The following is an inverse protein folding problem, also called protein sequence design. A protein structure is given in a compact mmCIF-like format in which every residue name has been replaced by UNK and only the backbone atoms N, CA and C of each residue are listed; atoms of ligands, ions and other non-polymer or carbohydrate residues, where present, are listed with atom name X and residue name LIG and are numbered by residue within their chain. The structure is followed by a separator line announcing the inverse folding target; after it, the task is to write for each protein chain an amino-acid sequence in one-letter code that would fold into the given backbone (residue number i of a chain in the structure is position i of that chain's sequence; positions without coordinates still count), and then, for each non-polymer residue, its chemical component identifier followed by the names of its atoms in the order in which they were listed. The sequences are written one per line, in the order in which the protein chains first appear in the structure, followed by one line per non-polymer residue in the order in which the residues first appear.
data_IF_961096043881
#
_entry.id   IF_961096043881
#
_cell.length_a   1.000
_cell.length_b   1.000
_cell.length_c   1.000
_cell.angle_alpha   90.00
_cell.angle_beta   90.00
_cell.angle_gamma   90.00
#
_symmetry.space_group_name_H-M   'P 1'
#
loop_
_entity.id
_entity.type
_entity.pdbx_description
1 polymer ?
#
# COMPACT_ATOMS: atom_id res chain seq x y z
N UNK A 1 0.80 -1.41 0.82
CA UNK A 1 1.30 -1.57 -0.95
C UNK A 1 2.67 -2.54 -0.46
N UNK A 2 3.10 -3.56 -0.21
CA UNK A 2 4.21 -4.22 0.21
C UNK A 2 5.50 -4.50 -0.79
N UNK A 3 5.03 -4.17 -2.09
CA UNK A 3 6.52 -3.97 -2.64
C UNK A 3 5.63 -3.54 -4.54
N UNK A 4 6.50 -2.70 -5.25
CA UNK A 4 5.62 -1.99 -5.78
C UNK A 4 4.91 -2.38 -7.01
N UNK A 5 5.33 -3.66 -7.57
CA UNK A 5 4.70 -4.83 -8.23
C UNK A 5 4.32 -6.03 -8.33
N UNK A 6 4.39 -6.38 -6.79
CA UNK A 6 3.77 -7.40 -6.23
C UNK A 6 2.85 -7.42 -5.16
N UNK A 7 1.32 -8.27 -5.44
CA UNK A 7 0.36 -8.04 -4.60
C UNK A 7 -0.10 -9.17 -3.65
N UNK A 8 1.05 -9.90 -3.51
CA UNK A 8 0.91 -10.72 -2.86
C UNK A 8 2.70 -11.22 -2.31
N UNK A 9 3.01 -11.23 -1.45
CA UNK A 9 4.44 -11.44 -0.83
C UNK A 9 4.17 -12.68 -0.11
N UNK A 10 5.19 -13.52 -0.40
CA UNK A 10 5.03 -15.04 0.41
C UNK A 10 6.62 -14.95 1.53
N UNK A 11 6.27 -15.13 2.72
CA UNK A 11 7.52 -15.71 3.81
C UNK A 11 7.40 -16.82 4.15
N UNK A 12 8.66 -17.26 4.62
CA UNK A 12 9.52 -17.92 5.25
C UNK A 12 10.35 -17.51 6.24
N UNK A 13 10.46 -18.10 7.54
CA UNK A 13 11.11 -17.50 9.00
C UNK A 13 11.91 -18.72 9.69
N UNK A 14 12.90 -18.03 9.96
CA UNK A 14 13.48 -19.56 10.18
C UNK A 14 13.90 -18.26 12.25
N UNK A 15 14.50 -19.46 12.84
CA UNK A 15 14.94 -18.92 14.64
C UNK A 15 15.56 -19.90 14.94
N UNK A 16 16.70 -19.36 15.31
CA UNK A 16 17.63 -20.55 16.34
C UNK A 16 18.60 -19.70 16.62
N UNK A 17 19.77 -20.35 17.19
CA UNK A 17 20.79 -19.94 17.81
C UNK A 17 21.29 -19.45 17.25
N UNK A 18 21.92 -18.10 17.38
CA UNK A 18 23.16 -17.14 16.04
C UNK A 18 24.25 -17.78 15.71
N UNK A 19 24.67 -18.56 17.02
CA UNK A 19 25.76 -19.64 16.78
C UNK A 19 26.03 -20.73 15.72
N UNK A 20 24.56 -21.19 15.55
CA UNK A 20 24.66 -21.71 14.66
C UNK A 20 23.81 -21.74 13.57
N UNK A 21 23.18 -20.54 13.19
CA UNK A 21 22.54 -19.71 11.72
C UNK A 21 23.64 -19.74 10.59
N UNK A 22 22.82 -20.52 9.42
CA UNK A 22 23.72 -20.32 7.90
C UNK A 22 22.34 -19.83 7.56
N UNK A 23 22.27 -19.50 5.86
CA UNK A 23 21.11 -19.29 5.11
C UNK A 23 21.00 -21.04 4.60
N UNK A 24 22.16 -21.57 4.63
CA UNK A 24 21.74 -23.15 4.17
C UNK A 24 21.40 -23.64 5.14
N UNK A 25 21.62 -23.69 6.51
CA UNK A 25 20.89 -24.76 7.55
C UNK A 25 19.15 -24.10 7.77
N UNK A 26 19.22 -22.83 7.75
CA UNK A 26 17.42 -22.56 7.90
C UNK A 26 16.37 -22.56 5.82
N UNK A 27 17.53 -22.61 5.67
CA UNK A 27 16.75 -22.94 3.94
C UNK A 27 16.57 -25.03 3.78
N UNK A 28 17.34 -25.38 4.56
CA UNK A 28 17.38 -27.12 4.16
C UNK A 28 16.08 -27.32 5.33
N UNK A 29 16.28 -26.56 6.52
CA UNK A 29 15.27 -26.90 7.46
C UNK A 29 13.86 -26.41 6.45
N UNK A 30 13.71 -25.36 5.94
CA UNK A 30 12.58 -25.52 5.34
C UNK A 30 12.14 -26.39 4.28
N UNK A 31 13.25 -26.85 3.78
CA UNK A 31 13.04 -28.62 2.47
C UNK A 31 12.68 -29.36 3.53
N UNK A 32 13.09 -29.17 4.59
CA UNK A 32 12.90 -30.81 5.58
C UNK A 32 11.32 -31.43 5.77
N UNK A 33 10.63 -30.06 5.35
CA UNK A 33 9.50 -30.12 5.79
C UNK A 33 8.77 -30.66 4.38
N UNK A 34 9.45 -31.15 3.10
CA UNK A 34 8.49 -32.00 2.14
C UNK A 34 8.35 -33.27 2.89
N UNK A 35 8.86 -34.04 3.79
CA UNK A 35 8.57 -35.11 4.81
C UNK A 35 7.02 -35.25 5.06
N UNK A 36 6.50 -34.02 5.33
CA UNK A 36 5.21 -34.09 5.37
C UNK A 36 4.33 -33.52 4.65
N UNK A 37 4.80 -33.54 3.37
CA UNK A 37 3.67 -32.79 1.97
C UNK A 37 3.70 -34.23 1.39
N UNK A 38 2.29 -34.55 0.92
CA UNK A 38 2.02 -35.29 -0.12
C UNK A 38 1.60 -34.84 -0.86
N UNK A 39 2.48 -35.15 -2.66
CA UNK A 39 2.33 -35.01 -3.81
C UNK A 39 0.63 -35.23 -4.43
N UNK A 40 0.50 -36.20 -4.63
CA UNK A 40 -0.56 -37.07 -5.12
C UNK A 40 -1.73 -36.29 -4.56
N UNK A 41 -2.32 -36.21 -3.21
CA UNK A 41 -3.37 -35.41 -2.68
C UNK A 41 -2.94 -34.18 -2.57
N UNK A 42 -1.52 -33.56 -2.74
CA UNK A 42 -1.70 -31.79 -2.06
C UNK A 42 -1.53 -31.90 -0.62
N UNK A 43 -1.85 -32.41 0.33
CA UNK A 43 -2.08 -32.46 1.52
C UNK A 43 -0.95 -32.70 2.27
N UNK A 44 -0.68 -31.84 3.54
CA UNK A 44 -0.05 -32.02 4.64
C UNK A 44 -0.56 -32.65 5.98
N UNK A 45 0.29 -33.93 6.16
CA UNK A 45 0.44 -34.15 7.66
C UNK A 45 0.70 -33.26 9.31
N UNK A 46 1.28 -32.07 8.38
CA UNK A 46 1.86 -31.26 9.58
C UNK A 46 1.92 -30.21 8.85
N UNK A 47 2.83 -28.93 9.18
CA UNK A 47 3.63 -27.45 8.82
C UNK A 47 4.17 -28.02 7.74
N UNK A 48 4.15 -27.74 6.30
CA UNK A 48 5.10 -27.98 5.43
C UNK A 48 4.75 -26.29 4.21
N UNK A 49 4.44 -25.29 4.64
CA UNK A 49 4.62 -24.00 4.35
C UNK A 49 5.17 -23.41 3.70
N UNK A 50 6.30 -23.93 4.48
CA UNK A 50 7.93 -23.31 4.46
C UNK A 50 8.49 -24.06 2.78
N UNK A 51 8.30 -25.32 2.77
CA UNK A 51 8.61 -26.54 1.83
C UNK A 51 7.54 -25.99 0.59
N UNK A 52 6.49 -25.52 0.64
CA UNK A 52 5.66 -24.91 -0.80
C UNK A 52 6.24 -23.68 -1.13
N UNK A 53 6.54 -22.98 0.00
CA UNK A 53 7.13 -21.49 -0.60
C UNK A 53 8.11 -21.89 -1.54
N UNK A 54 9.12 -22.69 -0.82
CA UNK A 54 10.35 -23.11 -1.62
C UNK A 54 10.22 -23.27 -2.83
N UNK A 55 9.42 -24.33 -3.41
CA UNK A 55 9.51 -25.16 -4.17
C UNK A 55 7.88 -24.38 -5.48
N UNK A 56 7.51 -23.43 -4.95
CA UNK A 56 6.62 -22.36 -5.68
C UNK A 56 6.98 -22.11 -7.42
N UNK A 57 6.23 -22.80 -7.66
CA UNK A 57 6.70 -22.80 -9.75
C UNK A 57 6.41 -21.43 -9.82
N UNK A 58 5.81 -20.54 -9.48
CA UNK A 58 5.16 -18.90 -9.59
C UNK A 58 6.27 -18.12 -8.91
N UNK A 59 6.70 -18.54 -7.95
CA UNK A 59 7.32 -17.39 -7.03
C UNK A 59 8.93 -17.35 -7.51
N UNK A 60 9.31 -16.58 -8.28
CA UNK A 60 10.52 -16.14 -8.90
C UNK A 60 11.65 -14.97 -8.50
N UNK A 61 11.20 -14.20 -7.57
CA UNK A 61 12.01 -13.36 -7.03
C UNK A 61 12.38 -13.41 -5.26
N UNK A 62 13.27 -13.65 -4.64
CA UNK A 62 13.43 -14.17 -3.39
C UNK A 62 13.95 -12.81 -2.67
N UNK A 63 14.16 -12.44 -1.80
CA UNK A 63 14.67 -11.52 -0.76
C UNK A 63 15.07 -12.13 0.72
N UNK A 64 16.04 -11.66 1.18
CA UNK A 64 16.43 -12.45 2.74
C UNK A 64 17.28 -11.54 3.44
N UNK A 65 16.87 -11.26 4.83
CA UNK A 65 17.61 -10.63 5.78
C UNK A 65 17.23 -11.72 7.37
N UNK A 66 18.76 -10.95 7.74
CA UNK A 66 18.89 -12.24 8.61
C UNK A 66 19.51 -10.41 10.11
N UNK A 67 18.70 -11.24 11.41
CA UNK A 67 19.16 -10.28 12.46
C UNK A 67 19.47 -11.13 13.70
N UNK A 68 20.45 -10.23 14.28
CA UNK A 68 20.63 -11.15 15.45
C UNK A 68 19.78 -10.15 16.75
N UNK A 69 19.40 -11.52 17.42
CA UNK A 69 18.46 -10.84 19.08
C UNK A 69 19.02 -11.46 20.03
N UNK A 70 18.90 -10.37 21.41
CA UNK A 70 19.90 -10.87 22.60
C UNK A 70 18.80 -12.16 23.00
N UNK A 71 17.62 -11.84 22.71
CA UNK A 71 16.66 -13.18 22.97
C UNK A 71 15.28 -13.45 22.70
N UNK A 72 14.65 -14.70 22.07
CA UNK A 72 13.55 -14.83 21.40
C UNK A 72 12.98 -15.94 21.92
N UNK A 73 11.80 -16.14 22.89
CA UNK A 73 11.46 -16.77 23.73
C UNK A 73 12.61 -17.33 24.45
N UNK A 74 13.04 -18.89 24.42
CA UNK A 74 13.63 -19.05 25.48
C UNK A 74 15.32 -19.30 24.98
N UNK A 75 15.55 -18.86 23.46
CA UNK A 75 16.85 -19.00 22.98
C UNK A 75 17.11 -17.38 23.39
N UNK A 76 18.36 -18.01 23.87
CA UNK A 76 19.76 -16.65 23.83
C UNK A 76 20.79 -16.59 22.88
N UNK A 77 21.16 -15.14 22.57
CA UNK A 77 21.36 -15.31 21.26
C UNK A 77 21.11 -15.69 20.11
N UNK A 78 19.68 -15.48 19.83
CA UNK A 78 18.83 -16.16 18.94
C UNK A 78 19.62 -15.22 17.43
N UNK A 79 19.09 -15.58 16.29
CA UNK A 79 18.59 -14.96 15.29
C UNK A 79 17.70 -15.38 14.59
N UNK A 80 16.94 -14.33 13.68
CA UNK A 80 16.28 -14.16 13.48
C UNK A 80 16.25 -14.40 11.36
N UNK A 81 15.96 -14.91 10.82
CA UNK A 81 15.93 -15.22 9.56
C UNK A 81 14.96 -15.28 8.69
N UNK A 82 14.62 -14.12 7.52
CA UNK A 82 13.39 -13.84 6.74
C UNK A 82 14.07 -14.25 5.43
N UNK A 83 13.14 -14.64 4.57
CA UNK A 83 13.02 -14.86 3.17
C UNK A 83 11.46 -14.23 2.78
N UNK A 84 11.32 -13.13 2.25
CA UNK A 84 10.45 -12.95 1.24
C UNK A 84 10.43 -13.16 0.21
N UNK A 85 9.40 -13.91 -0.50
CA UNK A 85 9.24 -14.46 -2.08
C UNK A 85 8.28 -13.74 -2.97
N UNK A 86 8.51 -13.45 -3.91
CA UNK A 86 7.01 -12.78 -4.78
C UNK A 86 7.30 -13.25 -6.54
N UNK A 87 5.87 -14.05 -6.57
CA UNK A 87 4.83 -14.00 -6.09
C UNK A 87 4.91 -14.45 -4.95
N UNK A 88 4.26 -14.58 -3.89
CA UNK A 88 4.39 -15.34 -2.58
C UNK A 88 3.17 -16.69 -3.38
N UNK A 89 3.62 -17.80 -2.24
CA UNK A 89 2.44 -19.11 -2.62
C UNK A 89 1.17 -18.91 -2.08
N UNK A 90 0.65 -20.47 -2.15
CA UNK A 90 -0.53 -20.17 -1.44
C UNK A 90 -0.92 -22.24 -1.32
N UNK A 91 -1.58 -22.44 -0.33
CA UNK A 91 -1.76 -23.58 -0.09
C UNK A 91 -2.91 -24.18 -0.84
N UNK A 92 -3.53 -23.07 -2.15
CA UNK A 92 -4.99 -23.79 -2.66
C UNK A 92 -4.86 -24.39 -3.62
N UNK A 93 -3.61 -24.54 -4.28
CA UNK A 93 -3.36 -25.67 -5.14
C UNK A 93 -1.79 -26.44 -4.99
N UNK A 94 -1.31 -27.62 -5.71
CA UNK A 94 0.15 -27.85 -5.42
C UNK A 94 1.35 -26.88 -5.88
N UNK A 95 2.32 -27.05 -5.68
CA UNK A 95 3.04 -25.87 -5.25
C UNK A 95 4.02 -26.00 -7.27
N UNK A 96 3.75 -27.14 -7.95
CA UNK A 96 4.29 -26.80 -9.54
C UNK A 96 3.38 -28.02 -10.03
N UNK A 97 2.77 -28.05 -11.29
CA UNK A 97 2.59 -29.12 -11.96
C UNK A 97 3.65 -29.98 -12.33
N UNK A 98 3.57 -31.38 -12.30
CA UNK A 98 3.55 -32.85 -12.32
C UNK A 98 4.11 -32.74 -13.51
N UNK A 99 5.38 -33.13 -14.10
CA UNK A 99 5.68 -33.35 -15.29
C UNK A 99 7.39 -33.33 -16.27
N UNK A 100 7.29 -33.68 -16.96
CA UNK A 100 8.67 -33.50 -17.40
C UNK A 100 9.13 -31.92 -17.46
N UNK A 101 10.18 -31.60 -16.92
CA UNK A 101 10.91 -30.60 -16.45
C UNK A 101 10.95 -29.46 -18.24
N UNK A 102 10.75 -27.85 -17.38
CA UNK A 102 10.71 -27.11 -18.54
C UNK A 102 9.15 -27.55 -19.96
N UNK A 103 8.36 -28.53 -19.68
CA UNK A 103 8.00 -28.37 -20.98
C UNK A 103 6.78 -27.77 -21.02
N UNK A 104 6.55 -26.72 -19.79
CA UNK A 104 5.40 -25.67 -19.59
C UNK A 104 6.17 -24.61 -19.58
N UNK A 105 7.37 -23.91 -19.77
CA UNK A 105 7.65 -22.96 -19.67
C UNK A 105 7.22 -22.19 -20.69
N UNK A 106 7.51 -20.26 -19.99
CA UNK A 106 6.69 -19.70 -21.15
C UNK A 106 7.59 -19.61 -22.90
N UNK A 107 6.91 -18.77 -23.68
CA UNK A 107 7.75 -19.00 -25.34
C UNK A 107 8.60 -18.31 -25.23
N UNK A 108 9.13 -17.56 -24.51
CA UNK A 108 10.76 -16.50 -24.63
C UNK A 108 11.37 -16.86 -23.34
N UNK A 109 11.03 -18.16 -22.60
CA UNK A 109 11.78 -18.81 -21.73
C UNK A 109 12.69 -19.72 -21.84
N UNK A 110 14.22 -20.08 -21.66
CA UNK A 110 15.27 -21.10 -21.81
C UNK A 110 15.15 -21.66 -20.53
N UNK A 111 15.01 -23.30 -21.11
CA UNK A 111 15.47 -24.17 -19.31
C UNK A 111 16.86 -24.43 -19.61
N UNK A 112 17.16 -23.79 -18.24
CA UNK A 112 18.60 -23.81 -17.50
C UNK A 112 18.06 -24.62 -15.92
N UNK A 113 19.49 -25.72 -16.17
CA UNK A 113 19.55 -26.42 -14.39
C UNK A 113 18.09 -26.99 -13.88
N UNK A 114 16.99 -27.35 -14.87
CA UNK A 114 15.49 -27.82 -15.13
C UNK A 114 14.80 -26.77 -14.71
N UNK A 115 15.09 -25.58 -14.66
CA UNK A 115 14.24 -24.52 -14.13
C UNK A 115 13.86 -23.71 -15.34
N UNK A 116 12.39 -22.80 -15.37
CA UNK A 116 12.12 -22.29 -16.96
C UNK A 116 13.04 -20.39 -16.12
N UNK A 117 13.88 -19.77 -17.36
CA UNK A 117 14.70 -18.77 -16.92
C UNK A 117 14.45 -18.26 -18.09
N UNK A 118 14.33 -17.14 -17.76
CA UNK A 118 14.13 -15.64 -18.81
C UNK A 118 15.12 -14.46 -18.30
N UNK A 119 15.37 -13.69 -19.16
CA UNK A 119 16.57 -12.53 -19.06
C UNK A 119 16.36 -11.81 -17.95
N UNK A 120 14.80 -10.79 -18.80
CA UNK A 120 13.77 -9.75 -18.13
C UNK A 120 13.71 -10.20 -16.88
N UNK A 121 13.44 -11.39 -16.86
CA UNK A 121 12.30 -11.87 -15.20
C UNK A 121 13.60 -12.13 -13.95
N UNK A 122 14.37 -12.53 -14.67
CA UNK A 122 15.45 -13.39 -13.57
C UNK A 122 16.78 -11.76 -13.26
N UNK A 123 16.30 -10.67 -13.90
CA UNK A 123 17.54 -9.24 -13.71
C UNK A 123 17.21 -8.79 -12.48
N UNK A 124 18.06 -8.44 -11.54
CA UNK A 124 17.65 -7.79 -10.48
C UNK A 124 17.52 -6.34 -10.81
N UNK A 125 16.11 -6.24 -10.24
CA UNK A 125 15.67 -4.63 -10.18
C UNK A 125 15.52 -3.81 -8.99
N UNK A 126 16.24 -3.04 -9.06
CA UNK A 126 17.10 -1.80 -7.97
C UNK A 126 15.23 -0.72 -8.18
N UNK A 127 14.62 -0.10 -7.07
CA UNK A 127 14.02 0.29 -7.09
C UNK A 127 14.01 1.84 -6.40
N UNK A 128 15.25 2.81 -6.88
CA UNK A 128 15.67 3.99 -6.68
C UNK A 128 14.88 4.76 -6.22
N UNK A 129 13.67 4.84 -6.20
CA UNK A 129 12.90 5.54 -5.52
C UNK A 129 11.57 5.14 -4.77
N UNK A 130 11.30 3.49 -4.40
CA UNK A 130 10.58 3.08 -3.49
C UNK A 130 11.23 2.94 -2.15
N UNK A 131 10.38 3.56 -1.34
CA UNK A 131 11.44 3.61 0.46
C UNK A 131 9.43 2.95 0.50
N UNK A 132 10.07 1.50 1.43
CA UNK A 132 8.62 1.33 2.45
C UNK A 132 8.16 2.42 3.35
N UNK A 133 6.99 2.54 3.74
CA UNK A 133 6.63 3.90 4.35
C UNK A 133 6.52 3.63 5.97
N UNK A 134 7.59 2.37 6.15
CA UNK A 134 8.18 1.81 7.63
C UNK A 134 9.13 2.34 8.00
N UNK A 135 10.24 2.46 7.15
CA UNK A 135 11.47 2.86 6.83
C UNK A 135 11.75 4.45 7.50
N UNK A 136 12.36 4.65 8.86
CA UNK A 136 12.90 5.90 9.70
C UNK A 136 14.16 5.51 9.48
N UNK A 137 14.54 7.43 9.66
CA UNK A 137 13.90 8.42 8.86
C UNK A 137 13.65 8.14 7.28
N UNK A 138 12.90 8.36 6.84
CA UNK A 138 12.51 8.35 5.80
C UNK A 138 13.62 9.25 5.35
N UNK A 139 14.45 9.18 4.22
CA UNK A 139 15.33 9.87 3.41
C UNK A 139 13.87 10.92 2.54
N UNK A 140 14.47 11.96 2.87
CA UNK A 140 13.46 12.93 1.70
C UNK A 140 14.39 12.68 0.42
N UNK A 141 13.55 12.03 -0.23
CA UNK A 141 13.49 11.53 -1.94
C UNK A 141 12.54 12.60 -2.36
N UNK A 142 12.86 13.18 -2.89
CA UNK A 142 11.88 13.95 -3.71
C UNK A 142 12.08 13.51 -5.48
N UNK A 143 10.72 12.88 -5.50
CA UNK A 143 10.93 12.23 -6.93
C UNK A 143 10.85 13.48 -8.06
N UNK A 144 11.22 13.39 -9.55
CA UNK A 144 11.53 14.49 -10.31
C UNK A 144 10.41 16.01 -10.23
N UNK A 145 8.62 15.15 -9.67
CA UNK A 145 7.75 15.84 -9.68
C UNK A 145 7.91 17.16 -8.48
N UNK A 146 8.56 16.33 -7.16
CA UNK A 146 9.16 17.18 -6.23
C UNK A 146 9.90 18.33 -6.15
N UNK A 147 10.39 17.31 -6.88
CA UNK A 147 11.88 19.03 -7.54
C UNK A 147 11.46 19.77 -8.27
N UNK A 148 10.51 19.38 -9.03
CA UNK A 148 9.67 20.41 -10.04
C UNK A 148 9.05 21.68 -9.22
N UNK A 149 8.51 20.94 -8.36
CA UNK A 149 7.64 21.64 -7.70
C UNK A 149 8.73 22.75 -6.96
N UNK A 150 9.36 22.53 -6.09
CA UNK A 150 9.95 23.29 -5.29
C UNK A 150 11.05 23.88 -6.01
N UNK A 151 11.43 23.90 -7.41
CA UNK A 151 12.00 24.98 -8.51
C UNK A 151 10.96 25.66 -8.61
N UNK A 152 9.79 25.65 -8.76
CA UNK A 152 8.59 26.14 -9.48
C UNK A 152 8.14 27.41 -7.86
N UNK A 153 7.93 26.83 -6.74
CA UNK A 153 8.07 27.21 -5.58
C UNK A 153 9.29 28.71 -5.01
N UNK A 154 10.05 27.94 -5.56
CA UNK A 154 11.26 29.09 -5.08
C UNK A 154 11.31 29.70 -6.27
N UNK A 155 10.80 29.66 -7.34
CA UNK A 155 11.21 30.55 -8.50
C UNK A 155 9.76 31.58 -8.52
N UNK A 156 8.43 31.57 -7.96
CA UNK A 156 7.64 32.03 -7.68
C UNK A 156 7.91 33.03 -6.29
N UNK A 157 8.74 32.27 -5.03
CA UNK A 157 9.04 33.42 -4.13
C UNK A 157 10.15 34.46 -4.60
N UNK A 158 10.86 34.18 -5.34
CA UNK A 158 12.05 35.27 -5.64
C UNK A 158 11.38 36.20 -6.43
N UNK A 159 10.50 35.95 -7.17
CA UNK A 159 9.57 36.43 -8.68
C UNK A 159 8.85 37.63 -7.70
N UNK A 160 7.84 37.08 -6.57
CA UNK A 160 7.65 38.11 -5.59
C UNK A 160 8.38 38.81 -4.41
N UNK A 161 9.49 38.49 -4.36
CA UNK A 161 10.29 39.11 -3.85
C UNK A 161 10.91 40.62 -4.22
N UNK A 162 11.34 39.75 -5.73
CA UNK A 162 11.41 40.94 -6.92
C UNK A 162 10.77 42.44 -7.07
N UNK A 163 9.21 41.51 -7.08
CA UNK A 163 8.18 42.36 -7.87
C UNK A 163 7.65 43.74 -6.37
N UNK A 164 8.17 43.34 -5.27
CA UNK A 164 7.63 44.02 -4.12
C UNK A 164 8.16 45.10 -3.78
N UNK A 165 10.20 44.51 -4.40
CA UNK A 165 11.43 45.55 -4.29
C UNK A 165 11.16 46.61 -5.32
N UNK A 166 10.83 45.93 -6.59
CA UNK A 166 10.10 46.84 -7.48
C UNK A 166 9.54 48.10 -7.39
N UNK A 167 8.25 47.83 -7.11
CA UNK A 167 7.09 48.55 -5.90
C UNK A 167 7.98 49.20 -5.49
N UNK A 168 8.11 49.24 -4.13
CA UNK A 168 8.78 50.30 -3.29
C UNK A 168 9.59 51.43 -3.96
N UNK A 169 10.55 50.31 -5.19
CA UNK A 169 11.79 51.38 -5.91
C UNK A 169 10.73 52.74 -6.02
N UNK A 170 9.90 51.96 -6.78
CA UNK A 170 9.41 53.02 -7.73
C UNK A 170 8.57 53.88 -7.04
N UNK A 171 7.63 53.36 -5.42
CA UNK A 171 6.72 54.08 -4.23
C UNK A 171 7.48 54.37 -3.29
N UNK A 172 8.33 54.61 -2.78
CA UNK A 172 9.16 54.64 -1.42
C UNK A 172 8.29 54.85 -0.23
N UNK A 173 7.55 55.98 -0.51
CA UNK A 173 6.74 56.40 0.22
C UNK A 173 5.29 55.40 0.66
N UNK A 174 5.03 54.22 -0.01
CA UNK A 174 3.86 53.71 -0.10
C UNK A 174 3.21 52.59 0.99
N UNK A 175 4.07 52.79 2.10
CA UNK A 175 4.15 52.43 3.19
C UNK A 175 3.67 53.47 4.76
N UNK A 176 3.91 54.64 3.99
CA UNK A 176 3.70 56.22 5.08
C UNK A 176 2.31 56.96 4.76
N UNK A 177 1.82 56.10 4.02
CA UNK A 177 0.23 56.81 4.24
C UNK A 177 -0.82 55.78 4.99
N UNK A 178 -0.50 55.22 5.92
CA UNK A 178 -1.89 54.95 7.21
C UNK A 178 -2.85 56.05 6.98
N UNK A 179 -3.52 56.03 5.69
CA UNK A 179 -4.33 56.97 5.94
C UNK A 179 -5.44 56.97 4.33
N UNK A 180 -6.02 55.82 3.83
CA UNK A 180 -6.64 55.07 3.21
C UNK A 180 -8.14 55.02 4.03
N UNK A 181 -8.57 56.44 4.50
CA UNK A 181 -9.75 56.24 5.49
C UNK A 181 -11.06 55.39 4.54
N UNK A 182 -11.47 53.99 4.92
CA UNK A 182 -12.34 53.42 3.83
C UNK A 182 -13.53 53.83 4.85
N UNK A 183 -14.73 54.97 4.26
CA UNK A 183 -15.99 54.64 4.94
C UNK A 183 -16.19 53.72 5.48
N UNK A 184 -17.39 53.91 7.42
CA UNK A 184 -17.89 52.22 7.22
C UNK A 184 -18.87 51.60 6.62
N UNK A 185 -19.99 52.42 5.76
CA UNK A 185 -21.34 51.77 4.98
C UNK A 185 -20.31 50.46 3.97
N UNK A 186 -19.76 50.56 3.79
CA UNK A 186 -19.25 49.48 2.53
C UNK A 186 -19.37 48.13 3.28
N UNK A 187 -18.46 48.11 4.71
CA UNK A 187 -17.89 46.75 5.00
C UNK A 187 -19.11 46.53 5.59
N UNK A 188 -20.44 46.68 6.25
CA UNK A 188 -21.28 46.32 7.05
C UNK A 188 -22.21 45.73 5.82
N UNK A 189 -22.58 46.42 4.64
CA UNK A 189 -23.35 45.72 3.45
C UNK A 189 -22.19 44.55 2.97
N UNK A 190 -20.66 44.36 2.86
CA UNK A 190 -20.47 42.84 2.37
C UNK A 190 -20.34 42.02 3.41
N UNK A 191 -20.42 42.24 4.82
CA UNK A 191 -20.75 41.33 5.94
C UNK A 191 -21.86 41.12 5.76
N UNK A 192 -23.23 41.88 5.86
CA UNK A 192 -24.23 41.25 5.81
C UNK A 192 -25.00 40.67 4.70
N UNK A 193 -23.99 40.51 3.88
CA UNK A 193 -24.52 39.74 2.53
C UNK A 193 -23.66 38.22 2.57
N UNK A 194 -22.75 38.08 2.95
CA UNK A 194 -21.71 37.29 3.36
C UNK A 194 -22.60 36.73 4.38
N UNK A 195 -23.07 37.05 5.47
CA UNK A 195 -23.74 36.06 6.42
C UNK A 195 -25.18 35.87 5.86
N UNK A 196 -25.41 36.68 4.97
CA UNK A 196 -26.59 36.22 4.34
C UNK A 196 -26.41 34.72 3.24
N UNK A 197 -25.23 34.77 2.57
CA UNK A 197 -24.86 33.50 2.17
C UNK A 197 -24.96 32.49 2.56
N UNK A 198 -23.60 32.60 4.13
CA UNK A 198 -23.99 31.00 4.75
C UNK A 198 -25.17 30.89 5.11
N UNK A 199 -25.86 31.57 5.44
CA UNK A 199 -27.06 31.03 6.32
C UNK A 199 -27.78 30.89 5.03
N UNK A 200 -28.29 31.24 4.14
CA UNK A 200 -28.48 30.15 2.92
C UNK A 200 -27.89 28.64 2.63
N UNK A 201 -26.40 28.86 2.66
CA UNK A 201 -25.94 27.63 2.34
C UNK A 201 -26.51 26.51 3.48
N UNK A 202 -26.01 26.87 4.87
CA UNK A 202 -26.39 25.93 5.86
C UNK A 202 -27.65 25.33 5.66
N UNK A 203 -29.14 26.23 5.46
CA UNK A 203 -30.21 25.82 4.85
C UNK A 203 -30.39 24.58 4.24
N UNK A 204 -29.24 25.19 2.76
CA UNK A 204 -29.98 24.29 1.23
C UNK A 204 -28.78 23.13 1.59
N UNK A 205 -27.79 22.85 2.70
CA UNK A 205 -27.10 21.76 3.32
C UNK A 205 -28.16 20.64 4.32
N UNK A 206 -28.81 21.71 5.33
CA UNK A 206 -30.04 21.09 5.76
C UNK A 206 -31.53 20.43 5.23
N UNK A 207 -31.24 21.08 4.50
CA UNK A 207 -32.43 20.74 3.66
C UNK A 207 -31.90 19.10 2.56
N UNK A 208 -30.91 19.57 1.96
CA UNK A 208 -30.53 18.50 1.78
C UNK A 208 -30.27 16.69 2.68
N UNK A 209 -29.72 16.85 3.66
CA UNK A 209 -30.24 15.89 5.00
C UNK A 209 -31.43 15.59 5.09
N UNK A 210 -32.50 16.44 4.80
CA UNK A 210 -33.64 16.12 5.46
C UNK A 210 -34.18 15.27 4.11
N UNK A 211 -33.90 15.75 2.84
CA UNK A 211 -34.10 14.69 1.74
C UNK A 211 -33.63 13.28 1.78
N UNK A 212 -32.29 13.11 2.20
CA UNK A 212 -31.88 11.82 1.86
C UNK A 212 -32.45 11.00 3.15
N UNK A 213 -32.45 11.69 4.87
CA UNK A 213 -32.98 10.90 5.59
C UNK A 213 -34.38 10.49 5.24
N UNK A 214 -35.35 11.08 4.57
CA UNK A 214 -36.98 10.90 3.96
C UNK A 214 -36.50 9.57 3.02
N UNK A 215 -35.59 9.80 1.99
CA UNK A 215 -34.97 8.45 1.33
C UNK A 215 -34.95 7.19 1.74
N UNK A 216 -34.25 7.80 2.52
CA UNK A 216 -33.55 6.67 4.01
C UNK A 216 -34.99 5.67 4.51
N UNK A 217 -35.69 6.30 4.86
CA UNK A 217 -36.80 6.00 5.62
C UNK A 217 -38.22 5.51 4.82
N UNK A 218 -38.30 5.84 3.36
CA UNK A 218 -39.01 5.23 2.18
C UNK A 218 -38.23 3.50 1.77
N UNK A 219 -37.18 3.61 2.05
CA UNK A 219 -36.48 2.37 1.87
C UNK A 219 -36.66 1.25 2.85
N UNK A 220 -36.31 1.63 3.90
CA UNK A 220 -36.93 1.05 4.84
C UNK A 220 -38.32 0.80 4.88
N UNK A 221 -39.32 1.48 4.68
CA UNK A 221 -40.26 0.88 4.96
C UNK A 221 -40.93 0.31 3.22
N UNK A 222 -40.16 0.02 2.31
CA UNK A 222 -40.34 -0.88 1.58
C UNK A 222 -39.60 -2.03 2.15
N UNK A 223 -38.62 -1.99 2.38
CA UNK A 223 -37.82 -3.52 2.87
C UNK A 223 -38.63 -4.28 3.97
N UNK A 224 -39.86 -3.03 4.50
CA UNK A 224 -40.64 -3.55 5.80
C UNK A 224 -42.01 -4.63 4.96
N UNK A 225 -42.39 -3.83 3.81
CA UNK A 225 -43.48 -4.69 3.16
C UNK A 225 -42.87 -5.55 2.49
N UNK A 226 -41.78 -6.13 1.52
CA UNK A 226 -41.38 -6.53 1.15
C UNK A 226 -40.91 -8.04 2.19
N UNK A 227 -40.48 -7.82 3.21
CA UNK A 227 -40.06 -8.95 4.73
C UNK A 227 -41.59 -9.18 5.21
N UNK A 228 -42.45 -8.12 5.13
CA UNK A 228 -43.82 -8.57 5.12
C UNK A 228 -45.06 -9.33 4.19
N UNK A 229 -44.53 -9.74 3.46
CA UNK A 229 -44.90 -10.18 1.76
C UNK A 229 -44.25 -11.57 2.02
N UNK A 230 -43.18 -11.98 2.14
CA UNK A 230 -42.41 -12.88 2.38
C UNK A 230 -42.84 -14.36 3.01
N UNK A 231 -43.46 -13.24 4.31
CA UNK A 231 -43.84 -13.82 6.33
C UNK A 231 -45.32 -14.46 5.38
N UNK A 232 -45.82 -13.86 4.21
CA UNK A 232 -47.25 -14.48 4.45
C UNK A 232 -47.08 -15.24 3.12
N UNK A 233 -46.16 -15.58 2.28
CA UNK A 233 -45.77 -16.84 1.28
C UNK A 233 -45.73 -17.81 1.87
N UNK A 234 -44.68 -17.78 2.93
CA UNK A 234 -44.10 -19.12 4.21
C UNK A 234 -45.15 -19.80 4.62
N UNK A 235 -46.60 -18.72 4.98
CA UNK A 235 -47.35 -19.49 5.54
C UNK A 235 -48.73 -20.19 5.17
N UNK A 236 -48.79 -20.17 3.78
CA UNK A 236 -49.24 -20.54 2.61
C UNK A 236 -48.92 -21.87 1.95
N UNK A 237 -47.93 -22.65 2.18
CA UNK A 237 -47.36 -23.32 2.01
C UNK A 237 -47.16 -24.53 3.23
#
# INVERSE_FOLDING_TARGET
MVHPKFYGIGENMWVGPENEFTASIAIRSWHAEKKRYNFENGSCSGDCSNYIQLVWDHSYKVGCAVTPCSKIGHIIHAAIFICNYAPGGTLTRRPYEPGIFCTRCGRRDKCTDFLCSNADRDQATYYRFWYPKWEMPRPVVCDPLCTFILLLRILCFMLCVITVLIVQSQFPNILLEQQMIFTPEESEAENEEEEKEEEKKEKEEMEMEIMEMEEEKEEREQEEEETQKEKMEEEEK
#
